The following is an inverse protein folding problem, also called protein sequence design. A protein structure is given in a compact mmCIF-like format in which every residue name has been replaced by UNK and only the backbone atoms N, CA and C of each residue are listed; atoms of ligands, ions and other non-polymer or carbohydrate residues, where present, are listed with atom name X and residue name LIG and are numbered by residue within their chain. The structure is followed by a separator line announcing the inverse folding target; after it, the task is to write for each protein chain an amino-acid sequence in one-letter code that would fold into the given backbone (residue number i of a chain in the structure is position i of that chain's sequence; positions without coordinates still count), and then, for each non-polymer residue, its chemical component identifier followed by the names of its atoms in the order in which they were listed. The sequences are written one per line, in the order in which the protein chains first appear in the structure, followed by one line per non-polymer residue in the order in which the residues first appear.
data_IF_647541207033
#
_entry.id   IF_647541207033
#
_cell.length_a   1.000
_cell.length_b   1.000
_cell.length_c   1.000
_cell.angle_alpha   90.00
_cell.angle_beta   90.00
_cell.angle_gamma   90.00
#
_symmetry.space_group_name_H-M   'P 1'
#
loop_
_entity.id
_entity.type
_entity.pdbx_description
1 polymer ?
#
# COMPACT_ATOMS: atom_id res chain seq x y z
N UNK A 1 -15.95 10.29 12.06
CA UNK A 1 -15.47 11.20 11.13
C UNK A 1 -15.78 11.90 9.87
N UNK A 2 -15.35 12.91 9.05
CA UNK A 2 -16.44 13.08 8.30
C UNK A 2 -15.47 12.23 6.99
N UNK A 3 -16.34 12.17 6.04
CA UNK A 3 -16.10 11.18 5.05
C UNK A 3 -15.95 12.14 3.98
N UNK A 4 -15.54 13.29 4.14
CA UNK A 4 -15.28 14.76 3.45
C UNK A 4 -13.94 14.76 3.82
N UNK A 5 -13.27 14.68 2.17
CA UNK A 5 -11.60 15.23 2.12
C UNK A 5 -11.60 16.72 2.46
N UNK A 6 -11.00 16.95 3.65
CA UNK A 6 -10.38 18.02 4.72
C UNK A 6 -9.31 18.50 3.91
N UNK A 7 -8.19 17.67 2.97
CA UNK A 7 -7.18 18.66 2.51
C UNK A 7 -6.38 17.78 1.55
N UNK A 8 -5.48 17.81 0.45
CA UNK A 8 -4.24 17.07 -0.21
C UNK A 8 -3.46 17.63 -0.13
N UNK A 9 -2.22 16.91 -0.55
CA UNK A 9 -0.66 17.56 -1.35
C UNK A 9 -0.23 16.59 -1.91
N UNK A 10 0.57 16.80 -2.97
CA UNK A 10 1.07 15.98 -3.75
C UNK A 10 2.66 15.89 -4.00
N UNK A 11 3.57 14.55 -3.71
CA UNK A 11 4.94 14.48 -3.58
C UNK A 11 5.22 14.27 -5.55
N UNK A 12 5.87 15.34 -5.43
CA UNK A 12 6.35 14.64 -7.12
C UNK A 12 7.17 13.42 -7.54
N UNK A 13 6.82 12.60 -8.45
CA UNK A 13 6.97 11.00 -8.33
C UNK A 13 8.65 11.35 -8.69
N UNK A 14 9.34 12.19 -9.28
CA UNK A 14 10.89 12.68 -9.27
C UNK A 14 11.59 13.16 -8.02
N UNK A 15 11.16 12.66 -6.74
CA UNK A 15 11.44 13.48 -5.80
C UNK A 15 12.35 12.07 -4.80
N UNK A 16 13.67 12.64 -5.01
CA UNK A 16 14.93 11.59 -4.45
C UNK A 16 15.66 12.50 -3.60
N UNK A 17 16.11 11.96 -2.34
CA UNK A 17 17.01 12.12 -0.95
C UNK A 17 18.21 11.53 -1.55
N UNK A 18 19.28 12.44 -0.54
CA UNK A 18 20.82 12.13 -0.85
C UNK A 18 21.02 10.60 -0.67
N UNK A 19 22.05 9.89 -1.44
CA UNK A 19 22.50 8.48 -0.82
C UNK A 19 23.06 7.72 -2.35
N UNK A 20 23.63 6.54 -2.39
CA UNK A 20 23.92 6.25 -3.04
C UNK A 20 22.72 6.28 -4.19
N UNK A 21 23.16 5.76 -5.62
CA UNK A 21 22.29 4.70 -7.09
C UNK A 21 21.42 3.98 -6.75
N UNK A 22 20.49 4.39 -7.09
CA UNK A 22 19.42 3.17 -6.92
C UNK A 22 18.65 2.91 -8.33
N UNK A 23 18.16 1.93 -8.02
CA UNK A 23 17.44 1.15 -9.72
C UNK A 23 18.15 0.35 -10.49
N UNK A 24 19.72 0.24 -10.44
CA UNK A 24 20.58 -0.30 -11.09
C UNK A 24 20.36 -1.63 -11.28
N UNK A 25 19.17 -3.01 -10.84
CA UNK A 25 18.68 -4.00 -11.53
C UNK A 25 17.48 -3.78 -10.73
N UNK A 26 16.71 -5.22 -12.05
CA UNK A 26 15.29 -5.39 -11.66
C UNK A 26 14.68 -6.54 -11.03
N UNK A 27 16.15 -7.07 -10.71
CA UNK A 27 16.24 -8.86 -10.46
C UNK A 27 16.65 -9.39 -11.38
N UNK A 28 17.26 -8.93 -12.55
CA UNK A 28 17.55 -9.75 -13.94
C UNK A 28 19.46 -8.94 -14.09
N UNK A 29 19.49 -8.14 -13.44
CA UNK A 29 21.08 -7.39 -13.70
C UNK A 29 21.04 -6.44 -15.08
N UNK A 30 19.55 -5.63 -15.27
CA UNK A 30 18.95 -4.85 -16.05
C UNK A 30 18.84 -3.66 -15.70
N UNK A 31 18.96 -2.22 -15.30
CA UNK A 31 18.21 -1.14 -14.84
C UNK A 31 17.04 -1.02 -14.91
N UNK A 32 15.98 -0.84 -13.52
CA UNK A 32 14.69 -0.44 -13.48
C UNK A 32 13.83 0.33 -14.68
N UNK A 33 13.23 -0.13 -15.24
CA UNK A 33 12.63 0.40 -16.57
C UNK A 33 11.34 -0.31 -16.47
N UNK A 34 10.58 1.81 -15.71
CA UNK A 34 8.86 1.42 -16.04
C UNK A 34 8.29 2.55 -16.14
N UNK A 35 7.22 2.94 -16.42
CA UNK A 35 6.67 4.34 -16.58
C UNK A 35 7.67 5.67 -16.77
N UNK A 36 8.36 5.15 -17.91
CA UNK A 36 8.91 6.27 -18.55
C UNK A 36 10.27 7.14 -17.54
N UNK A 37 10.63 5.77 -16.62
CA UNK A 37 11.69 6.77 -15.69
C UNK A 37 12.39 5.02 -15.85
N UNK A 38 13.59 5.34 -15.78
CA UNK A 38 15.10 4.26 -16.06
C UNK A 38 16.28 5.01 -15.75
N UNK A 39 16.59 3.61 -14.57
CA UNK A 39 17.48 3.90 -13.54
C UNK A 39 18.22 3.54 -14.51
N UNK A 40 20.24 3.29 -13.45
CA UNK A 40 20.44 3.94 -12.02
C UNK A 40 19.79 5.34 -11.99
N UNK A 41 18.80 5.36 -10.65
CA UNK A 41 18.95 7.12 -10.48
C UNK A 41 19.59 7.67 -9.69
N UNK A 42 20.32 9.07 -9.54
CA UNK A 42 20.90 9.59 -9.00
C UNK A 42 20.63 10.02 -6.98
N UNK A 43 20.33 9.00 -6.36
CA UNK A 43 19.79 9.03 -5.40
C UNK A 43 18.88 8.06 -4.96
N UNK A 44 18.19 8.26 -3.64
CA UNK A 44 17.39 7.27 -3.14
C UNK A 44 15.88 7.82 -3.44
N UNK A 45 14.89 6.91 -4.35
CA UNK A 45 13.66 7.74 -4.02
C UNK A 45 12.82 7.72 -2.58
N UNK A 46 12.68 8.98 -2.62
CA UNK A 46 11.48 9.56 -1.54
C UNK A 46 10.02 8.74 -1.36
N UNK A 47 9.25 8.17 -2.16
CA UNK A 47 8.06 8.10 -2.81
C UNK A 47 8.52 6.30 -2.45
N UNK A 48 7.15 6.16 -2.16
CA UNK A 48 6.69 4.33 -1.41
C UNK A 48 6.75 4.43 -0.58
N UNK A 49 5.35 5.11 0.44
CA UNK A 49 5.16 5.13 1.61
C UNK A 49 3.99 3.90 2.27
N UNK A 50 4.64 2.38 3.66
CA UNK A 50 4.16 1.63 3.44
C UNK A 50 3.16 2.41 4.99
N UNK A 51 3.64 3.57 5.53
CA UNK A 51 3.26 3.63 6.65
C UNK A 51 3.11 5.21 7.49
N UNK A 52 2.88 6.29 8.43
CA UNK A 52 2.61 7.11 8.80
C UNK A 52 2.57 7.16 10.14
N UNK A 53 3.42 8.51 10.17
CA UNK A 53 2.83 8.51 11.79
C UNK A 53 3.37 10.38 12.26
N UNK A 54 2.32 10.66 12.65
CA UNK A 54 2.67 12.11 13.58
C UNK A 54 3.84 12.22 13.72
N UNK A 55 4.74 13.34 13.54
CA UNK A 55 6.34 13.85 13.62
C UNK A 55 6.23 14.41 15.15
N UNK A 56 6.93 13.74 16.52
CA UNK A 56 6.59 13.92 17.66
C UNK A 56 7.28 15.34 18.13
N UNK A 57 7.94 16.20 17.27
CA UNK A 57 8.53 17.33 17.63
C UNK A 57 7.99 18.42 16.42
N UNK A 58 7.22 17.88 15.72
CA UNK A 58 6.64 18.77 14.95
C UNK A 58 4.94 19.38 15.75
N UNK A 59 4.86 20.97 15.07
CA UNK A 59 3.66 21.56 15.51
C UNK A 59 2.36 20.97 15.26
N UNK A 60 2.59 19.67 14.63
CA UNK A 60 1.32 18.72 13.98
C UNK A 60 1.18 18.85 12.58
N UNK A 61 2.11 19.85 11.99
CA UNK A 61 1.96 19.79 10.33
C UNK A 61 3.17 18.64 9.66
N UNK A 62 3.98 18.14 10.27
CA UNK A 62 4.66 17.03 9.72
C UNK A 62 4.79 15.85 10.24
N UNK A 63 5.24 15.16 9.51
CA UNK A 63 4.73 13.56 9.40
C UNK A 63 6.41 12.79 9.31
N UNK A 64 6.56 11.54 9.96
CA UNK A 64 7.14 10.25 9.62
C UNK A 64 6.21 9.31 8.35
N UNK A 65 7.11 9.07 7.76
CA UNK A 65 6.78 8.26 6.52
C UNK A 65 7.72 7.28 6.28
N UNK A 66 7.17 6.05 6.50
CA UNK A 66 8.24 4.81 6.37
C UNK A 66 8.33 4.58 4.75
N UNK A 67 9.10 4.05 4.19
CA UNK A 67 9.38 3.61 2.83
C UNK A 67 9.11 2.10 2.88
N UNK A 68 8.64 1.92 1.93
CA UNK A 68 8.00 0.03 1.44
C UNK A 68 9.01 -0.36 1.09
N UNK A 69 9.64 -1.46 0.91
CA UNK A 69 10.57 -2.50 0.30
C UNK A 69 11.31 -1.87 -1.21
N UNK A 70 10.58 -0.55 -1.77
CA UNK A 70 11.11 0.12 -2.61
C UNK A 70 10.16 -0.56 -4.31
N UNK A 71 11.35 -0.83 -5.08
CA UNK A 71 10.46 -1.30 -6.61
C UNK A 71 9.65 -2.45 -6.54
N UNK A 72 9.55 -2.29 -5.52
CA UNK A 72 8.07 -3.57 -5.48
C UNK A 72 8.33 -5.25 -5.62
N UNK A 73 9.56 -5.50 -5.38
CA UNK A 73 9.59 -6.47 -4.63
C UNK A 73 11.34 -7.19 -4.06
N UNK A 74 11.46 -8.15 -3.70
CA UNK A 74 12.91 -8.27 -2.78
C UNK A 74 13.66 -8.41 -3.73
N UNK A 75 13.75 -8.51 -5.34
CA UNK A 75 14.57 -9.10 -6.08
C UNK A 75 15.60 -7.71 -6.87
N UNK A 76 15.06 -6.89 -6.72
CA UNK A 76 14.91 -5.80 -7.61
C UNK A 76 15.36 -4.57 -7.02
N UNK A 77 14.87 -4.58 -5.13
CA UNK A 77 15.07 -3.51 -3.99
C UNK A 77 16.81 -3.46 -3.47
N UNK A 78 17.33 -3.78 -3.35
CA UNK A 78 19.13 -4.40 -3.10
C UNK A 78 19.75 -3.32 -3.03
N UNK A 79 19.53 -2.20 -4.33
CA UNK A 79 20.06 -0.98 -3.66
C UNK A 79 18.93 0.66 -3.55
N UNK A 80 17.79 -0.23 -3.08
CA UNK A 80 16.85 0.80 -2.19
C UNK A 80 17.29 0.83 -0.67
N UNK A 81 16.98 2.28 -0.22
CA UNK A 81 17.62 1.75 1.27
C UNK A 81 16.95 2.17 1.93
N UNK A 82 16.09 1.71 2.89
CA UNK A 82 15.09 1.58 4.38
C UNK A 82 15.14 2.58 4.83
N UNK A 83 14.57 3.62 4.72
CA UNK A 83 13.96 5.20 5.43
C UNK A 83 12.84 5.49 6.12
N UNK A 84 12.82 5.83 7.01
CA UNK A 84 12.17 7.17 7.22
C UNK A 84 12.18 8.42 7.03
N UNK A 85 11.56 9.05 6.33
CA UNK A 85 11.21 10.11 5.67
C UNK A 85 10.52 11.30 6.65
N UNK A 86 10.93 12.15 6.55
CA UNK A 86 10.03 13.66 7.57
C UNK A 86 9.32 14.12 6.57
N UNK A 87 8.20 14.50 6.26
CA UNK A 87 7.76 15.34 5.47
C UNK A 87 6.61 15.85 6.11
N UNK A 88 6.80 17.23 5.41
CA UNK A 88 5.49 18.63 5.86
C UNK A 88 4.82 18.86 4.61
N UNK A 89 3.79 18.12 4.64
CA UNK A 89 2.90 18.31 3.50
C UNK A 89 2.04 20.10 3.70
N UNK A 90 1.90 20.58 2.53
CA UNK A 90 1.38 21.72 2.40
C UNK A 90 -0.12 22.09 1.98
N UNK A 91 -1.25 21.64 2.65
CA UNK A 91 -2.61 20.97 2.63
C UNK A 91 -3.44 21.70 1.62
N UNK A 92 -3.49 21.42 0.41
CA UNK A 92 -4.95 22.20 -0.15
C UNK A 92 -6.11 21.81 0.14
N UNK A 93 -6.97 22.78 0.12
CA UNK A 93 -8.16 22.36 1.07
C UNK A 93 -8.75 23.32 2.29
N UNK A 94 -9.21 22.63 3.25
CA UNK A 94 -9.90 23.36 4.21
C UNK A 94 -8.81 24.27 5.27
N UNK A 95 -7.50 24.19 4.93
CA UNK A 95 -6.35 24.38 5.79
C UNK A 95 -5.78 25.78 4.68
N UNK A 96 -6.51 26.03 3.04
CA UNK A 96 -5.62 26.70 2.36
C UNK A 96 -4.26 26.85 1.94
N UNK A 97 -3.69 25.85 2.33
CA UNK A 97 -2.38 25.33 1.32
C UNK A 97 -2.40 25.16 -0.01
N UNK A 98 -0.95 25.08 -0.99
CA UNK A 98 -0.73 25.25 -2.11
C UNK A 98 -0.71 23.87 -2.91
N UNK A 99 -0.71 22.78 -1.60
CA UNK A 99 -0.71 21.29 -2.46
C UNK A 99 0.73 20.67 -2.23
N UNK A 100 1.90 21.63 -2.15
CA UNK A 100 3.18 20.91 -2.16
C UNK A 100 3.71 20.15 -0.97
N UNK A 101 4.75 19.53 -1.21
CA UNK A 101 5.11 18.98 -0.18
C UNK A 101 6.53 19.16 0.30
N UNK A 102 7.09 19.05 1.50
CA UNK A 102 8.93 19.40 1.16
C UNK A 102 8.86 18.28 2.52
N UNK A 103 10.09 17.84 1.79
CA UNK A 103 10.92 16.91 2.63
C UNK A 103 12.02 17.15 2.88
N UNK A 104 11.74 16.94 4.50
CA UNK A 104 12.83 17.85 5.42
C UNK A 104 13.99 17.21 5.74
N UNK A 105 14.25 15.89 6.01
CA UNK A 105 15.08 14.77 5.77
C UNK A 105 14.84 13.50 6.10
N UNK A 106 15.81 12.55 6.94
CA UNK A 106 15.16 11.25 6.62
C UNK A 106 15.91 10.21 7.89
N UNK A 107 15.61 9.25 8.24
CA UNK A 107 16.87 8.15 9.27
C UNK A 107 16.71 6.95 8.94
N UNK A 108 18.07 6.69 8.48
CA UNK A 108 18.60 5.49 7.60
C UNK A 108 18.08 4.38 8.46
N UNK A 109 17.71 3.24 8.27
CA UNK A 109 17.69 1.73 8.63
C UNK A 109 19.03 1.52 8.42
N UNK A 110 19.65 0.47 9.95
CA UNK A 110 20.92 -0.01 9.77
C UNK A 110 20.78 -1.24 10.58
N UNK A 111 21.78 -2.41 10.35
CA UNK A 111 22.56 -2.97 11.36
C UNK A 111 23.84 -2.54 11.89
N UNK A 112 24.32 -2.01 12.69
CA UNK A 112 25.53 -1.38 12.56
C UNK A 112 26.36 -2.57 13.62
N UNK A 113 25.54 -3.65 14.18
CA UNK A 113 26.43 -4.10 15.30
C UNK A 113 26.20 -5.69 15.45
N UNK A 114 25.28 -5.78 14.02
CA UNK A 114 26.05 -7.51 13.12
C UNK A 114 24.46 -8.54 14.36
N UNK A 115 23.55 -7.78 14.91
CA UNK A 115 22.08 -8.45 15.30
C UNK A 115 21.22 -9.33 14.31
N UNK A 116 21.46 -9.53 12.90
CA UNK A 116 20.57 -9.62 11.90
C UNK A 116 21.05 -11.43 12.02
N UNK A 117 20.67 -12.03 12.07
CA UNK A 117 21.04 -13.81 12.09
C UNK A 117 21.13 -14.60 10.67
N UNK A 118 21.04 -13.59 9.55
CA UNK A 118 21.19 -13.92 8.08
C UNK A 118 21.86 -12.90 7.54
N UNK A 119 21.73 -13.69 6.03
CA UNK A 119 22.94 -12.72 5.42
C UNK A 119 21.79 -11.68 5.09
N UNK A 120 22.47 -10.18 4.89
CA UNK A 120 21.57 -8.85 4.40
C UNK A 120 22.67 -8.73 3.12
N UNK A 121 22.26 -7.74 2.43
CA UNK A 121 23.03 -6.97 0.96
C UNK A 121 24.07 -6.07 1.21
N UNK A 122 23.99 -5.53 2.34
CA UNK A 122 24.73 -4.51 2.77
C UNK A 122 25.75 -4.92 4.11
N UNK A 123 25.75 -6.46 4.14
CA UNK A 123 26.87 -7.58 5.25
C UNK A 123 28.43 -6.97 5.60
N UNK A 124 28.82 -6.97 4.56
CA UNK A 124 30.16 -6.49 4.23
C UNK A 124 30.54 -5.13 4.77
N UNK A 125 29.97 -3.98 4.84
CA UNK A 125 30.21 -2.67 4.82
C UNK A 125 30.52 -2.39 6.53
N UNK A 126 30.62 -1.66 6.71
CA UNK A 126 30.84 -0.76 8.42
C UNK A 126 29.05 -0.29 8.96
N UNK A 127 28.68 -0.14 8.10
CA UNK A 127 27.07 1.05 8.62
C UNK A 127 25.86 -0.36 8.21
N UNK A 128 26.56 -1.12 7.66
CA UNK A 128 25.02 -2.17 7.75
C UNK A 128 23.51 -1.87 6.94
N UNK A 129 23.43 -0.64 6.02
CA UNK A 129 22.21 -0.09 5.93
C UNK A 129 21.47 -1.49 5.21
N UNK A 130 20.12 -1.36 5.82
CA UNK A 130 19.03 -1.82 5.61
C UNK A 130 18.59 -1.62 3.99
N UNK A 131 18.40 -2.69 3.41
CA UNK A 131 17.61 -2.56 1.92
C UNK A 131 16.21 -2.99 1.92
N UNK A 132 15.35 -3.03 0.48
CA UNK A 132 13.98 -3.42 0.13
C UNK A 132 14.56 -4.66 -0.17
N UNK A 133 15.79 -5.36 -0.03
CA UNK A 133 15.93 -6.69 -0.44
C UNK A 133 15.87 -7.85 0.93
N UNK A 134 15.96 -6.67 1.96
CA UNK A 134 16.67 -7.62 3.38
C UNK A 134 15.21 -7.65 4.44
N UNK A 135 14.59 -6.65 3.90
CA UNK A 135 12.63 -6.31 4.98
C UNK A 135 12.00 -5.98 4.32
N UNK A 136 10.66 -6.14 4.41
CA UNK A 136 9.34 -5.27 3.76
C UNK A 136 8.86 -4.69 4.74
N UNK A 137 8.91 -3.85 5.12
CA UNK A 137 8.78 -2.94 6.11
C UNK A 137 7.14 -2.35 5.87
N UNK A 138 6.35 -2.22 7.03
CA UNK A 138 5.26 -2.00 6.39
C UNK A 138 4.18 -0.73 7.37
N UNK A 139 4.48 -1.07 8.80
CA UNK A 139 4.04 -0.12 9.52
C UNK A 139 5.23 0.37 10.26
N UNK A 140 5.01 1.68 11.72
CA UNK A 140 6.33 1.40 12.70
C UNK A 140 5.49 2.68 13.36
N UNK A 141 5.48 2.55 14.58
CA UNK A 141 5.61 3.43 15.52
C UNK A 141 6.60 3.87 16.69
N UNK A 142 6.39 5.02 17.03
CA UNK A 142 7.63 5.97 17.56
C UNK A 142 7.51 5.56 19.42
N UNK A 143 8.34 4.92 20.44
CA UNK A 143 7.97 5.12 21.65
C UNK A 143 8.21 6.12 22.12
N UNK A 144 8.15 6.40 23.87
CA UNK A 144 8.43 7.33 24.39
C UNK A 144 9.79 7.92 24.95
N UNK A 145 10.42 6.85 24.46
CA UNK A 145 11.89 7.03 25.01
C UNK A 145 12.88 7.28 23.00
N UNK A 146 11.69 7.34 22.09
CA UNK A 146 12.27 7.59 20.62
C UNK A 146 12.22 6.48 19.84
N UNK A 147 11.99 5.57 20.37
CA UNK A 147 12.45 3.99 20.08
C UNK A 147 11.42 3.93 18.53
N UNK A 148 12.28 3.35 17.66
CA UNK A 148 11.53 3.00 16.07
C UNK A 148 10.62 1.48 16.26
N UNK A 149 9.55 0.80 16.42
CA UNK A 149 9.09 -0.12 16.13
C UNK A 149 8.70 -0.49 15.02
N UNK A 150 8.98 -1.26 13.66
CA UNK A 150 8.85 -1.64 12.72
C UNK A 150 8.24 -2.97 12.63
N UNK A 151 7.17 -3.08 11.74
CA UNK A 151 5.62 -4.45 11.62
C UNK A 151 6.80 -4.61 10.23
N UNK A 152 6.78 -5.85 9.42
CA UNK A 152 7.82 -6.22 8.94
C UNK A 152 6.77 -7.44 8.03
N UNK A 153 7.33 -7.79 6.29
CA UNK A 153 5.86 -8.77 5.76
C UNK A 153 6.96 -9.92 5.21
N UNK A 154 8.30 -9.98 5.05
CA UNK A 154 8.95 -11.31 4.46
C UNK A 154 9.01 -12.23 5.88
N UNK A 155 9.18 -11.78 6.90
CA UNK A 155 9.51 -12.88 8.07
C UNK A 155 8.49 -12.97 9.19
N UNK A 156 6.90 -12.65 8.93
CA UNK A 156 6.91 -11.45 10.00
C UNK A 156 7.47 -10.85 11.22
N UNK A 157 8.58 -10.34 10.98
CA UNK A 157 9.36 -9.89 12.47
C UNK A 157 8.92 -8.17 12.56
N UNK A 158 9.30 -8.34 14.13
CA UNK A 158 8.68 -6.93 14.60
C UNK A 158 10.78 -6.51 14.67
N UNK A 159 10.62 -5.31 14.35
CA UNK A 159 11.92 -4.76 14.01
C UNK A 159 11.93 -3.61 15.18
N UNK A 160 13.36 -3.35 15.85
CA UNK A 160 13.42 -2.52 17.01
C UNK A 160 14.84 -1.32 17.03
N UNK A 161 14.74 -0.11 16.65
CA UNK A 161 15.45 0.87 16.33
C UNK A 161 15.70 1.42 17.48
N UNK A 162 16.84 2.47 17.59
CA UNK A 162 16.78 3.52 18.12
C UNK A 162 16.47 5.31 17.09
N UNK A 163 16.44 5.89 17.90
CA UNK A 163 15.56 7.40 17.33
C UNK A 163 16.74 7.33 15.75
N UNK A 164 18.14 6.80 15.92
CA UNK A 164 19.14 7.49 14.80
C UNK A 164 19.17 6.55 13.62
N UNK A 165 18.15 4.90 14.10
CA UNK A 165 17.47 4.16 12.87
C UNK A 165 18.78 3.37 13.30
N UNK A 166 19.63 3.01 14.21
CA UNK A 166 20.09 1.68 14.63
C UNK A 166 19.43 0.46 15.19
N UNK A 167 19.44 -0.59 14.51
CA UNK A 167 18.87 -1.90 15.02
C UNK A 167 19.57 -2.00 16.01
N UNK A 168 18.50 -2.35 17.65
CA UNK A 168 19.20 -2.69 19.12
C UNK A 168 18.71 -4.02 19.72
N UNK A 169 17.91 -4.87 18.80
CA UNK A 169 18.16 -6.49 18.95
C UNK A 169 17.91 -6.80 17.60
N UNK A 170 17.91 -8.38 17.65
CA UNK A 170 17.59 -9.27 16.48
C UNK A 170 15.94 -9.34 16.19
N UNK A 171 16.10 -9.23 14.84
CA UNK A 171 14.31 -9.23 14.64
C UNK A 171 13.66 -10.57 15.56
N UNK A 172 12.37 -10.11 15.88
CA UNK A 172 11.78 -10.64 16.76
C UNK A 172 10.84 -11.45 16.01
N UNK A 173 10.53 -12.42 15.87
CA UNK A 173 9.63 -13.29 15.03
C UNK A 173 8.15 -12.88 15.53
N UNK A 174 7.01 -12.68 14.88
CA UNK A 174 5.85 -12.51 15.49
C UNK A 174 4.92 -13.54 15.10
N UNK A 175 4.71 -15.23 15.12
CA UNK A 175 3.93 -15.86 15.28
C UNK A 175 3.49 -15.84 16.43
N UNK A 176 2.22 -15.49 16.66
CA UNK A 176 1.05 -15.74 17.31
C UNK A 176 1.07 -14.86 18.95
N UNK A 177 1.21 -13.68 18.82
CA UNK A 177 0.87 -12.90 19.93
C UNK A 177 -0.83 -12.94 20.24
N UNK A 178 -1.02 -13.27 20.91
CA UNK A 178 -2.43 -13.34 21.22
C UNK A 178 -2.97 -12.30 22.17
N UNK A 179 -2.00 -11.24 22.79
CA UNK A 179 -2.35 -9.84 23.44
C UNK A 179 -1.95 -8.84 22.01
N UNK A 180 -2.04 -8.35 21.82
CA UNK A 180 -1.49 -7.57 20.70
C UNK A 180 -2.09 -5.96 22.39
N UNK A 181 -0.84 -5.54 22.81
CA UNK A 181 -0.97 -4.23 23.48
C UNK A 181 -0.12 -3.31 22.57
N UNK A 182 -0.84 -2.25 22.70
CA UNK A 182 0.07 -1.04 22.03
C UNK A 182 1.13 -0.76 23.37
N UNK A 183 1.45 -0.01 22.70
CA UNK A 183 2.96 1.21 23.75
C UNK A 183 2.17 1.87 24.75
N UNK A 184 1.15 2.57 24.97
CA UNK A 184 0.16 3.42 25.23
C UNK A 184 -0.75 2.35 26.09
N UNK A 185 -1.67 1.31 25.50
CA UNK A 185 -2.09 0.23 26.63
C UNK A 185 -3.40 0.48 26.02
N UNK A 186 -3.47 0.98 24.44
CA UNK A 186 -4.96 1.14 23.55
C UNK A 186 -4.96 -0.17 23.13
N UNK A 187 -6.18 -0.47 22.25
CA UNK A 187 -6.29 -1.78 21.32
C UNK A 187 -5.48 -1.41 20.04
N UNK A 188 -4.72 -1.76 19.01
CA UNK A 188 -4.31 -1.70 17.77
C UNK A 188 -5.18 -1.32 17.18
N UNK A 189 -5.04 -0.07 16.11
CA UNK A 189 -5.86 -0.41 15.06
C UNK A 189 -5.81 -1.33 14.47
N UNK A 190 -6.57 -2.33 13.82
CA UNK A 190 -7.23 -3.64 13.01
C UNK A 190 -7.52 -2.35 11.75
N UNK A 191 -6.28 -2.75 10.60
CA UNK A 191 -6.28 -2.34 8.95
C UNK A 191 -7.15 -3.68 8.77
N UNK A 192 -8.81 -4.47 8.36
CA UNK A 192 -9.16 -5.32 7.21
C UNK A 192 -8.97 -5.06 5.77
N UNK A 193 -7.01 -5.47 5.22
CA UNK A 193 -6.77 -5.85 4.11
C UNK A 193 -7.35 -6.50 3.23
N UNK A 194 -8.00 -5.95 2.21
CA UNK A 194 -9.01 -6.50 0.97
C UNK A 194 -10.18 -7.32 1.88
N UNK A 195 -10.67 -6.53 2.92
CA UNK A 195 -11.39 -6.90 4.08
C UNK A 195 -11.36 -8.76 4.81
N UNK A 196 -12.39 -9.30 5.19
CA UNK A 196 -11.77 -10.75 5.43
C UNK A 196 -11.45 -11.11 4.48
N UNK A 197 -9.96 -11.51 4.08
CA UNK A 197 -10.02 -11.69 2.54
C UNK A 197 -9.27 -13.10 2.61
N UNK A 198 -8.35 -13.78 3.85
CA UNK A 198 -8.30 -14.97 4.36
C UNK A 198 -9.78 -15.72 4.08
N UNK A 199 -10.93 -15.55 4.38
CA UNK A 199 -12.20 -16.27 4.86
C UNK A 199 -12.90 -16.17 3.64
N UNK A 200 -13.12 -14.81 2.85
CA UNK A 200 -14.31 -14.87 1.98
C UNK A 200 -13.42 -13.97 0.69
N UNK A 201 -13.79 -13.93 -0.48
CA UNK A 201 -13.02 -13.46 -2.09
C UNK A 201 -13.16 -11.94 -1.52
N UNK A 202 -11.74 -11.79 -2.06
CA UNK A 202 -10.97 -10.36 -1.45
C UNK A 202 -11.66 -8.99 -2.63
N UNK A 203 -12.10 -8.20 -1.96
CA UNK A 203 -12.34 -6.36 -2.35
C UNK A 203 -13.88 -6.81 -2.61
N UNK A 204 -14.81 -7.52 -1.25
CA UNK A 204 -16.47 -8.12 -1.41
C UNK A 204 -16.97 -6.65 -0.45
N UNK A 205 -17.84 -6.36 -0.83
CA UNK A 205 -18.86 -5.58 0.75
C UNK A 205 -18.78 -6.96 1.81
N UNK A 206 -18.99 -8.24 0.94
CA UNK A 206 -19.20 -9.23 2.10
C UNK A 206 -17.74 -9.30 3.06
N UNK A 207 -16.92 -9.06 2.35
CA UNK A 207 -15.75 -9.79 2.94
C UNK A 207 -15.14 -8.01 4.02
N UNK A 208 -15.50 -7.07 3.64
CA UNK A 208 -15.91 -5.75 4.39
C UNK A 208 -16.14 -5.65 5.45
N UNK A 209 -17.60 -6.29 5.16
CA UNK A 209 -18.53 -6.48 6.45
C UNK A 209 -18.01 -7.39 7.41
N UNK A 210 -17.52 -8.30 6.90
CA UNK A 210 -17.09 -9.28 8.02
C UNK A 210 -15.98 -8.86 8.42
N UNK A 211 -14.99 -8.12 8.06
CA UNK A 211 -13.55 -7.81 8.76
C UNK A 211 -14.13 -6.59 9.78
N UNK A 212 -15.25 -5.81 9.34
CA UNK A 212 -16.17 -4.92 10.35
C UNK A 212 -16.69 -5.17 11.88
N UNK A 213 -17.09 -6.66 11.45
CA UNK A 213 -17.87 -7.77 12.16
C UNK A 213 -16.72 -8.21 13.78
N UNK A 214 -16.05 -8.44 12.73
CA UNK A 214 -14.67 -8.88 13.47
C UNK A 214 -13.81 -8.19 14.59
N UNK A 215 -13.74 -7.05 14.10
CA UNK A 215 -12.97 -5.71 14.64
C UNK A 215 -12.27 -4.82 14.15
N UNK A 216 -11.98 -4.82 12.61
CA UNK A 216 -11.46 -3.68 11.99
C UNK A 216 -11.84 -2.42 11.95
N UNK A 217 -11.11 -1.79 12.40
CA UNK A 217 -11.54 -0.15 11.72
C UNK A 217 -11.41 0.47 10.82
N UNK A 218 -10.96 0.19 10.01
CA UNK A 218 -10.53 0.55 8.47
C UNK A 218 -10.90 -1.12 7.34
N UNK A 219 -11.47 -0.37 6.14
CA UNK A 219 -11.44 -1.19 5.34
C UNK A 219 -10.49 -0.92 4.14
N UNK A 220 -9.71 -1.76 3.32
CA UNK A 220 -8.91 -1.72 2.24
C UNK A 220 -9.23 -1.51 1.51
N UNK A 221 -9.40 -0.84 0.44
CA UNK A 221 -10.31 -1.30 -1.15
C UNK A 221 -8.86 -0.69 -1.86
N UNK A 222 -8.19 -1.87 -2.79
CA UNK A 222 -7.27 -1.57 -4.15
C UNK A 222 -8.38 -0.80 -5.29
N UNK A 223 -7.67 0.21 -5.72
CA UNK A 223 -8.76 0.77 -6.59
C UNK A 223 -7.95 0.58 -7.85
N UNK A 224 -9.03 0.24 -8.90
CA UNK A 224 -8.66 0.13 -10.54
C UNK A 224 -9.76 1.35 -11.26
N UNK A 225 -9.49 1.64 -12.65
CA UNK A 225 -10.76 1.96 -13.51
C UNK A 225 -11.40 1.31 -14.09
N UNK A 226 -13.03 1.01 -14.29
CA UNK A 226 -13.41 1.03 -15.69
C UNK A 226 -13.22 1.50 -16.65
N UNK A 227 -14.01 1.27 -17.71
CA UNK A 227 -13.50 1.54 -19.36
C UNK A 227 -14.68 2.56 -19.00
N UNK A 228 -15.77 2.75 -18.46
CA UNK A 228 -16.45 4.22 -18.44
C UNK A 228 -16.17 5.13 -16.91
N UNK A 229 -14.72 5.10 -16.53
CA UNK A 229 -14.21 5.74 -15.49
C UNK A 229 -14.77 5.59 -14.05
N UNK A 230 -15.49 4.90 -14.04
CA UNK A 230 -15.64 4.37 -12.55
C UNK A 230 -14.44 3.43 -12.01
N UNK A 231 -14.17 3.98 -10.66
CA UNK A 231 -13.52 3.18 -9.53
C UNK A 231 -13.74 1.96 -8.97
N UNK A 232 -13.33 0.76 -8.98
CA UNK A 232 -13.60 -0.63 -8.61
C UNK A 232 -12.78 -1.05 -7.40
N UNK A 233 -13.79 -1.21 -6.74
CA UNK A 233 -12.30 -2.39 -5.39
C UNK A 233 -11.57 -3.47 -6.30
N UNK A 234 -10.11 -3.70 -6.69
CA UNK A 234 -9.59 -4.39 -6.89
C UNK A 234 -8.25 -4.29 -6.92
N UNK A 235 -7.84 -5.81 -6.29
CA UNK A 235 -5.69 -5.50 -6.50
C UNK A 235 -4.69 -5.25 -7.62
N UNK A 236 -5.87 -5.97 -8.90
CA UNK A 236 -4.86 -5.85 -9.99
C UNK A 236 -6.07 -5.14 -11.62
N UNK A 237 -5.17 -4.72 -12.53
CA UNK A 237 -5.98 -3.76 -13.43
C UNK A 237 -6.82 -5.67 -13.95
N UNK A 238 -6.03 -6.65 -14.28
CA UNK A 238 -6.58 -7.60 -14.67
C UNK A 238 -7.88 -8.44 -13.69
N UNK A 239 -8.76 -9.27 -13.83
CA UNK A 239 -9.99 -9.97 -13.83
C UNK A 239 -9.46 -11.19 -13.88
N UNK A 240 -8.56 -11.71 -13.94
CA UNK A 240 -8.41 -13.51 -14.47
C UNK A 240 -8.71 -14.03 -13.15
N UNK A 241 -7.57 -13.71 -12.00
CA UNK A 241 -7.18 -14.50 -11.37
C UNK A 241 -7.95 -14.38 -9.81
N UNK A 242 -8.82 -13.36 -9.95
CA UNK A 242 -9.99 -12.71 -8.83
C UNK A 242 -11.62 -13.23 -9.09
N UNK A 243 -12.16 -13.47 -10.74
CA UNK A 243 -13.41 -13.68 -10.62
C UNK A 243 -13.70 -14.72 -12.04
N UNK A 244 -14.97 -14.84 -12.20
CA UNK A 244 -15.39 -15.65 -13.20
C UNK A 244 -15.14 -15.03 -14.59
N UNK A 245 -14.72 -13.87 -14.99
CA UNK A 245 -14.78 -13.37 -16.14
C UNK A 245 -14.75 -13.68 -17.45
N UNK A 246 -13.55 -15.03 -17.77
CA UNK A 246 -13.81 -15.77 -18.88
C UNK A 246 -14.99 -16.88 -18.87
N UNK A 247 -15.71 -17.44 -18.18
CA UNK A 247 -16.86 -17.85 -18.48
C UNK A 247 -18.04 -16.86 -18.64
N UNK A 248 -17.78 -15.75 -18.40
CA UNK A 248 -19.21 -14.77 -18.33
C UNK A 248 -18.57 -14.41 -20.14
N UNK A 249 -17.52 -13.84 -20.56
CA UNK A 249 -16.92 -12.89 -21.51
C UNK A 249 -16.11 -13.65 -22.77
N UNK A 250 -15.59 -14.56 -22.57
CA UNK A 250 -15.17 -15.46 -23.34
C UNK A 250 -13.86 -15.12 -23.57
N UNK A 251 -12.58 -15.80 -24.23
CA UNK A 251 -10.94 -15.85 -24.51
C UNK A 251 -10.94 -14.45 -25.45
N UNK A 252 -12.12 -13.97 -26.55
CA UNK A 252 -12.38 -13.42 -27.27
C UNK A 252 -12.10 -11.78 -26.42
N UNK A 253 -12.12 -11.40 -25.71
CA UNK A 253 -12.57 -10.40 -24.65
C UNK A 253 -11.04 -10.38 -24.00
N UNK A 254 -10.24 -10.84 -24.04
CA UNK A 254 -8.35 -10.49 -23.72
C UNK A 254 -7.75 -9.83 -24.33
N UNK A 255 -7.35 -8.53 -23.96
CA UNK A 255 -6.54 -7.84 -24.78
C UNK A 255 -4.87 -7.86 -24.53
N UNK A 256 -3.61 -7.58 -24.86
CA UNK A 256 -2.64 -7.30 -24.27
C UNK A 256 -2.48 -6.05 -24.52
N UNK A 257 -1.50 -5.74 -23.17
CA UNK A 257 -1.03 -4.35 -22.67
C UNK A 257 0.12 -4.58 -21.95
N UNK A 258 1.08 -3.63 -22.21
CA UNK A 258 2.19 -2.95 -21.07
C UNK A 258 1.67 -2.84 -20.23
N UNK A 259 1.71 -3.08 -19.17
CA UNK A 259 1.54 -3.11 -17.65
C UNK A 259 3.07 -2.37 -16.52
N UNK A 260 3.36 -1.42 -16.29
CA UNK A 260 5.01 -1.30 -15.63
C UNK A 260 6.03 -1.71 -16.37
N UNK A 261 6.04 -1.80 -17.92
CA UNK A 261 7.05 -1.99 -18.28
C UNK A 261 7.01 -3.65 -18.69
N UNK A 262 6.09 -4.57 -18.84
CA UNK A 262 5.63 -5.85 -18.90
C UNK A 262 4.73 -6.62 -19.53
N UNK A 263 4.86 -6.75 -20.90
CA UNK A 263 3.75 -7.20 -21.51
C UNK A 263 2.75 -8.36 -21.03
N UNK A 264 1.49 -8.11 -20.92
CA UNK A 264 0.57 -8.83 -20.26
C UNK A 264 -0.43 -9.36 -20.81
N UNK A 265 -1.16 -10.64 -21.69
CA UNK A 265 -2.40 -10.82 -22.01
C UNK A 265 -3.22 -11.16 -20.41
N UNK A 266 -4.27 -10.62 -20.84
CA UNK A 266 -5.37 -11.02 -19.77
C UNK A 266 -6.75 -10.12 -20.45
N UNK A 267 -7.66 -10.17 -18.93
CA UNK A 267 -8.68 -9.41 -19.22
C UNK A 267 -8.28 -8.04 -18.06
N UNK A 268 -8.45 -7.39 -18.74
CA UNK A 268 -7.75 -5.47 -17.78
C UNK A 268 -9.89 -4.87 -17.90
N UNK A 269 -9.84 -4.99 -16.96
CA UNK A 269 -10.85 -4.00 -15.56
C UNK A 269 -11.20 -2.66 -16.83
N UNK A 270 -10.37 -2.16 -17.44
CA UNK A 270 -10.67 -0.48 -18.46
C UNK A 270 -11.04 -1.34 -19.58
N UNK A 271 -11.15 -2.43 -19.91
CA UNK A 271 -11.97 -2.97 -21.12
C UNK A 271 -13.19 -3.26 -20.96
N UNK A 272 -13.57 -3.16 -19.98
CA UNK A 272 -15.35 -3.45 -19.42
C UNK A 272 -15.69 -2.46 -18.47
N UNK A 273 -16.73 -1.97 -19.46
CA UNK A 273 -17.93 -0.92 -18.73
C UNK A 273 -18.33 -1.24 -17.41
N UNK A 274 -18.73 -0.37 -16.28
CA UNK A 274 -19.14 -1.04 -15.01
C UNK A 274 -20.22 -2.21 -15.10
N UNK A 275 -21.24 -2.08 -15.89
CA UNK A 275 -22.14 -3.10 -16.15
C UNK A 275 -22.18 -4.02 -16.79
N UNK A 276 -20.88 -4.44 -17.23
CA UNK A 276 -20.31 -5.45 -17.50
C UNK A 276 -19.61 -6.05 -16.25
N UNK A 277 -18.94 -5.17 -15.96
CA UNK A 277 -18.56 -5.71 -14.08
C UNK A 277 -19.46 -6.25 -13.54
N UNK A 278 -20.22 -5.71 -13.39
CA UNK A 278 -21.24 -6.18 -12.64
C UNK A 278 -21.42 -7.61 -12.70
N UNK A 279 -21.81 -8.17 -13.90
CA UNK A 279 -21.97 -9.43 -14.38
C UNK A 279 -21.41 -10.62 -13.47
N UNK A 280 -20.08 -9.80 -13.36
CA UNK A 280 -18.98 -10.99 -12.94
C UNK A 280 -19.37 -11.51 -11.39
N UNK A 281 -18.56 -12.40 -11.19
CA UNK A 281 -18.53 -12.61 -9.54
C UNK A 281 -17.44 -13.02 -9.09
N UNK A 282 -16.76 -12.62 -8.00
CA UNK A 282 -15.65 -12.63 -7.14
C UNK A 282 -15.27 -14.04 -7.03
N UNK A 283 -14.25 -14.38 -7.36
CA UNK A 283 -13.71 -15.78 -6.65
C UNK A 283 -12.42 -15.74 -5.57
N UNK A 284 -12.09 -16.49 -4.96
CA UNK A 284 -10.43 -16.61 -3.98
C UNK A 284 -9.43 -16.77 -4.85
N UNK A 285 -8.41 -15.74 -4.89
CA UNK A 285 -6.93 -15.74 -5.58
C UNK A 285 -6.10 -16.82 -5.12
N UNK A 286 -6.28 -17.50 -3.88
CA UNK A 286 -5.32 -18.67 -3.38
C UNK A 286 -6.17 -19.94 -3.27
N UNK A 287 -5.67 -20.99 -3.53
CA UNK A 287 -6.41 -22.82 -3.90
C UNK A 287 -5.79 -22.97 -2.00
N UNK A 288 -5.18 -22.36 -1.46
CA UNK A 288 -5.35 -22.41 0.24
C UNK A 288 -6.36 -22.24 0.64
N UNK A 289 -7.22 -21.38 0.21
CA UNK A 289 -8.25 -20.54 1.13
C UNK A 289 -9.51 -21.27 0.53
N UNK A 290 -10.45 -20.93 1.57
CA UNK A 290 -11.99 -21.61 1.56
C UNK A 290 -12.92 -21.10 -0.09
N UNK A 291 -12.71 -22.07 -1.18
CA UNK A 291 -13.25 -21.79 -2.11
C UNK A 291 -14.93 -21.60 -1.87
N UNK A 292 -15.58 -22.02 -1.15
CA UNK A 292 -17.28 -22.10 -0.74
C UNK A 292 -17.86 -20.46 -1.16
N UNK A 293 -17.23 -19.75 -1.25
CA UNK A 293 -18.12 -18.30 -1.78
C UNK A 293 -17.26 -17.82 -2.86
N UNK A 294 -17.00 -18.91 -3.93
CA UNK A 294 -16.68 -18.44 -4.85
C UNK A 294 -17.86 -18.57 -6.42
N UNK A 295 -18.07 -17.25 -6.93
CA UNK A 295 -19.27 -17.02 -7.90
C UNK A 295 -20.57 -16.08 -7.07
N UNK A 296 -20.48 -16.27 -5.60
CA UNK A 296 -21.69 -15.29 -4.96
C UNK A 296 -21.45 -14.02 -5.06
N UNK A 297 -20.23 -13.40 -4.97
CA UNK A 297 -20.63 -12.25 -4.31
C UNK A 297 -20.19 -11.51 -5.52
N UNK A 298 -20.67 -9.99 -5.89
CA UNK A 298 -20.61 -9.20 -7.11
C UNK A 298 -18.87 -7.99 -6.84
N UNK A 299 -18.63 -7.63 -7.72
CA UNK A 299 -17.22 -6.45 -7.62
C UNK A 299 -17.86 -5.51 -7.34
N UNK A 300 -17.57 -4.57 -5.93
CA UNK A 300 -18.17 -3.65 -5.48
C UNK A 300 -17.59 -2.13 -6.23
N UNK A 301 -18.04 -1.18 -6.58
CA UNK A 301 -17.40 0.76 -6.56
C UNK A 301 -16.50 0.96 -5.39
N UNK A 302 -16.12 1.70 -5.39
CA UNK A 302 -15.52 2.62 -4.28
C UNK A 302 -16.84 3.33 -3.46
N UNK A 303 -17.66 3.83 -4.41
CA UNK A 303 -19.21 4.46 -3.86
C UNK A 303 -19.34 3.65 -3.03
N UNK A 304 -19.97 2.33 -3.77
CA UNK A 304 -20.48 1.19 -2.31
C UNK A 304 -20.00 0.97 -1.54
N UNK A 305 -18.46 0.69 -0.99
CA UNK A 305 -17.56 1.26 0.04
C UNK A 305 -18.02 1.76 1.09
N UNK A 306 -18.18 2.62 0.80
CA UNK A 306 -18.47 3.94 1.13
C UNK A 306 -19.14 4.12 1.68
N UNK A 307 -20.33 4.01 0.94
CA UNK A 307 -21.94 3.35 1.41
C UNK A 307 -22.35 2.46 1.94
N UNK A 308 -21.21 1.20 2.43
CA UNK A 308 -21.40 0.01 3.73
C UNK A 308 -20.97 0.78 4.55
N UNK A 309 -19.72 1.57 4.87
CA UNK A 309 -19.09 2.16 5.75
C UNK A 309 -20.32 3.25 6.76
N UNK A 310 -20.72 3.91 5.68
CA UNK A 310 -21.97 4.87 5.97
C UNK A 310 -23.12 3.96 7.05
N UNK A 311 -23.33 3.35 6.31
CA UNK A 311 -24.59 2.68 6.64
C UNK A 311 -24.30 2.32 8.21
N UNK A 312 -22.66 1.09 8.25
CA UNK A 312 -22.08 0.44 9.47
C UNK A 312 -22.27 1.62 10.65
N UNK A 313 -21.85 2.88 10.44
CA UNK A 313 -21.77 3.87 11.07
C UNK A 313 -22.76 4.54 11.58
N UNK A 314 -24.23 4.35 10.87
CA UNK A 314 -25.73 5.11 11.11
C UNK A 314 -26.82 3.84 12.08
N UNK A 315 -26.02 2.26 11.93
CA UNK A 315 -26.85 1.61 12.20
C UNK A 315 -26.02 0.61 13.86
N UNK A 316 -24.94 1.18 13.90
CA UNK A 316 -23.85 0.66 15.32
C UNK A 316 -23.53 1.94 15.92
N UNK A 317 -23.44 3.16 15.38
CA UNK A 317 -22.37 4.19 16.30
C UNK A 317 -21.31 4.04 16.40
N UNK A 318 -20.89 2.90 15.57
CA UNK A 318 -19.23 2.65 15.29
C UNK A 318 -18.72 3.37 14.39
N UNK A 319 -17.10 4.34 14.87
CA UNK A 319 -16.75 4.95 13.20
C UNK A 319 -16.01 3.75 12.86
N UNK A 320 -15.93 3.93 11.50
CA UNK A 320 -15.18 2.87 10.31
C UNK A 320 -14.55 3.70 9.38
N UNK A 321 -13.20 3.87 9.22
CA UNK A 321 -12.36 4.32 7.69
C UNK A 321 -12.16 3.54 6.79
N UNK A 322 -12.02 3.78 5.89
CA UNK A 322 -11.20 3.15 4.65
C UNK A 322 -9.66 3.62 3.95
N UNK A 323 -9.34 2.38 3.50
CA UNK A 323 -7.82 3.04 3.63
C UNK A 323 -7.51 2.80 2.09
N UNK A 324 -8.04 3.99 1.28
CA UNK A 324 -7.58 2.85 -0.43
C UNK A 324 -6.52 3.03 -1.46
N UNK A 325 -6.23 2.64 -1.69
CA UNK A 325 -4.82 2.39 -2.70
C UNK A 325 -5.04 2.55 -4.06
N UNK A 326 -4.50 3.44 -5.10
CA UNK A 326 -4.73 3.47 -6.37
C UNK A 326 -3.39 2.53 -6.85
N UNK A 327 -3.93 1.23 -7.63
CA UNK A 327 -3.19 0.56 -8.45
C UNK A 327 -2.74 0.60 -9.63
N UNK A 328 -1.55 0.73 -10.22
CA UNK A 328 -1.02 1.30 -11.43
C UNK A 328 -1.30 2.48 -11.94
N UNK A 329 -1.44 3.89 -11.42
CA UNK A 329 -2.02 5.31 -11.86
C UNK A 329 -1.77 5.58 -13.49
N UNK A 330 -0.07 5.43 -13.41
CA UNK A 330 0.23 5.74 -14.49
C UNK A 330 -0.18 4.91 -15.94
N UNK A 331 -0.58 3.00 -15.48
CA UNK A 331 -1.32 2.92 -17.17
C UNK A 331 -2.28 3.17 -17.65
N UNK A 332 -3.24 3.49 -15.92
CA UNK A 332 -4.64 4.20 -16.13
C UNK A 332 -4.13 5.71 -16.84
N UNK A 333 -3.59 6.49 -16.44
CA UNK A 333 -3.54 7.76 -16.72
C UNK A 333 -3.04 7.76 -18.14
N UNK A 334 -2.10 7.05 -18.63
CA UNK A 334 -2.12 6.86 -20.18
C UNK A 334 -3.39 6.55 -20.43
N UNK A 335 -4.08 6.15 -20.69
CA UNK A 335 -5.35 6.06 -21.44
C UNK A 335 -6.58 6.45 -20.75
N UNK A 336 -6.28 7.76 -20.29
CA UNK A 336 -7.30 8.86 -19.90
C UNK A 336 -8.70 8.28 -18.73
N UNK A 337 -7.82 7.64 -18.25
CA UNK A 337 -8.53 6.47 -16.86
C UNK A 337 -7.95 7.48 -15.63
N UNK A 338 -6.94 8.37 -15.22
CA UNK A 338 -6.19 8.37 -14.27
C UNK A 338 -7.70 8.29 -12.59
N UNK A 339 -6.66 8.00 -12.00
CA UNK A 339 -7.33 7.70 -10.78
C UNK A 339 -7.72 8.39 -9.59
N UNK A 340 -6.66 9.51 -9.59
CA UNK A 340 -6.15 10.42 -8.74
C UNK A 340 -7.91 11.40 -8.41
N UNK A 341 -7.97 12.31 -9.27
CA UNK A 341 -8.90 12.58 -9.81
C UNK A 341 -10.16 12.31 -9.36
N UNK A 342 -10.88 11.24 -9.84
CA UNK A 342 -11.78 10.24 -9.27
C UNK A 342 -11.97 10.30 -7.71
N UNK A 343 -10.61 9.47 -7.06
CA UNK A 343 -10.45 9.16 -5.69
C UNK A 343 -11.05 10.28 -5.30
N UNK A 344 -10.02 11.59 -5.66
CA UNK A 344 -10.66 12.77 -4.74
C UNK A 344 -12.46 13.18 -4.94
N UNK A 345 -12.84 13.24 -5.92
CA UNK A 345 -14.15 13.62 -6.40
C UNK A 345 -14.84 12.53 -5.63
N UNK A 346 -14.87 11.08 -5.18
CA UNK A 346 -15.65 10.33 -4.86
C UNK A 346 -15.69 10.51 -3.39
N UNK A 347 -14.25 10.86 -2.70
CA UNK A 347 -14.53 11.70 -1.41
C UNK A 347 -14.73 12.71 -1.09
N UNK A 348 -15.43 13.38 -2.42
CA UNK A 348 -15.83 14.96 -2.07
C UNK A 348 -17.58 14.74 -1.79
N UNK A 349 -18.25 13.27 -2.03
CA UNK A 349 -19.60 13.49 -2.07
C UNK A 349 -19.76 12.84 -0.53
#
# INVERSE_FOLDING_TARGET
MSTILEGFASLPADTFAEGPQSGASNGNGTPIAANGRTGPFDGQPVQGFSGVQFAPDGDGSTYWFISDNGFGGQSNSSDYLLRLYQVDPNFAGSEGGDGSVDVQGFVQLADPNNLIPFDIQNEGTTERYLTGSDFDIESFVIDNNGDIWVGEEFGPYLLHFDASGNLLEAPISTPNIFELNTLNGQTPLVIGHRGASGELPEHTLEAYKLAIEQGADFVEPDLVSTKDGVLIARHEPMLDDTTNVAEVFGEERKSTKNLDGVEITGYFAEDFTLAEIKQLRAVQSRDFRDPSFDGQFEIPTLKEVIELVQQVEAETGKQIGIYPETKHPTFFDLQDLSLEEKLIDTLKE
#
